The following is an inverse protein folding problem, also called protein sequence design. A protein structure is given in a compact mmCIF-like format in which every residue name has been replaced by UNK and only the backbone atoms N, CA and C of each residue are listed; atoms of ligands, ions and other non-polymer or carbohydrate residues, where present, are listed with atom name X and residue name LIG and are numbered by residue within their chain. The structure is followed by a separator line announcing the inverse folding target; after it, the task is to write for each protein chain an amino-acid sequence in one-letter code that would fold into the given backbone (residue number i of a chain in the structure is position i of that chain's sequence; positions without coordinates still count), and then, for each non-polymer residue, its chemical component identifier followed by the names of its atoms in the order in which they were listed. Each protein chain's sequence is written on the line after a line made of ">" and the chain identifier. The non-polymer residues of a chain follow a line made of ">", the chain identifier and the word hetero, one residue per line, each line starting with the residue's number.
data_IF_427931534287
#
_entry.id   IF_427931534287
#
_cell.length_a   1.000
_cell.length_b   1.000
_cell.length_c   1.000
_cell.angle_alpha   90.00
_cell.angle_beta   90.00
_cell.angle_gamma   90.00
#
_symmetry.space_group_name_H-M   'P 1'
#
loop_
_entity.id
_entity.type
_entity.pdbx_description
1 polymer ?
#
# COMPACT_ATOMS: atom_id res chain seq x y z
N UNK A 1 22.21 -29.96 58.04
CA UNK A 1 20.47 -29.98 56.86
C UNK A 1 20.66 -28.40 56.35
N UNK A 2 21.02 -28.60 55.52
CA UNK A 2 20.31 -27.56 54.07
C UNK A 2 18.59 -27.73 54.17
N UNK A 3 18.05 -26.67 54.05
CA UNK A 3 16.90 -26.63 53.64
C UNK A 3 16.58 -26.50 52.48
N UNK A 4 16.55 -26.60 51.08
CA UNK A 4 15.99 -26.61 50.02
C UNK A 4 14.75 -26.03 49.96
N UNK A 5 15.10 -24.93 49.60
CA UNK A 5 13.61 -23.33 49.56
C UNK A 5 13.22 -24.38 48.19
N UNK A 6 11.98 -25.32 48.53
CA UNK A 6 10.93 -25.48 46.94
C UNK A 6 10.02 -24.66 46.40
N UNK A 7 10.02 -23.04 46.09
CA UNK A 7 9.59 -22.29 45.53
C UNK A 7 10.07 -21.57 44.63
N UNK A 8 11.75 -21.74 43.97
CA UNK A 8 12.58 -21.15 43.11
C UNK A 8 11.44 -22.46 41.98
N UNK A 9 11.22 -23.19 41.59
CA UNK A 9 10.91 -23.99 40.17
C UNK A 9 9.53 -23.27 40.01
N UNK A 10 8.74 -23.19 40.71
CA UNK A 10 7.55 -22.59 40.50
C UNK A 10 7.33 -20.91 39.55
N UNK A 11 8.09 -20.61 40.05
CA UNK A 11 8.31 -18.59 39.86
C UNK A 11 8.75 -18.77 38.18
N UNK A 12 9.94 -19.98 38.21
CA UNK A 12 10.26 -19.85 36.78
C UNK A 12 8.82 -20.68 35.49
N UNK A 13 8.21 -21.24 35.74
CA UNK A 13 7.05 -21.46 34.94
C UNK A 13 6.15 -20.37 34.69
N UNK A 14 6.00 -19.83 35.57
CA UNK A 14 4.75 -18.64 35.10
C UNK A 14 5.34 -17.56 34.19
N UNK A 15 6.85 -17.28 34.23
CA UNK A 15 7.28 -16.34 32.99
C UNK A 15 7.72 -17.04 31.96
N UNK A 16 7.15 -18.46 31.42
CA UNK A 16 7.25 -18.90 30.10
C UNK A 16 6.11 -18.32 29.35
N UNK A 17 4.87 -18.20 30.51
CA UNK A 17 3.36 -18.43 30.01
C UNK A 17 3.15 -16.92 29.30
N UNK A 18 4.02 -16.27 29.70
CA UNK A 18 3.43 -14.31 29.63
C UNK A 18 3.96 -14.04 27.90
N UNK A 19 4.73 -14.94 27.35
CA UNK A 19 5.66 -14.93 26.10
C UNK A 19 4.99 -14.99 24.88
N UNK A 20 3.71 -15.26 24.57
CA UNK A 20 2.76 -15.76 24.10
C UNK A 20 1.63 -15.13 23.27
N UNK A 21 1.74 -14.08 23.52
CA UNK A 21 -0.05 -13.31 23.07
C UNK A 21 0.06 -12.23 22.51
N UNK A 22 1.13 -12.28 21.16
CA UNK A 22 0.95 -11.39 20.17
C UNK A 22 -0.29 -11.71 19.61
N UNK A 23 -1.20 -10.41 19.62
CA UNK A 23 -2.61 -10.61 18.98
C UNK A 23 -2.30 -10.83 17.77
N UNK A 24 -3.11 -12.19 17.05
CA UNK A 24 -3.39 -12.81 15.97
C UNK A 24 -3.66 -11.37 14.79
N UNK A 25 -2.52 -11.20 13.99
CA UNK A 25 -3.13 -10.58 12.92
C UNK A 25 -4.49 -11.14 12.07
N UNK A 26 -5.67 -10.61 12.09
CA UNK A 26 -6.99 -11.54 11.52
C UNK A 26 -7.25 -10.35 10.13
N UNK A 27 -6.92 -9.35 9.96
CA UNK A 27 -7.08 -8.26 8.77
C UNK A 27 -5.87 -8.50 8.03
N UNK A 28 -5.60 -9.25 7.04
CA UNK A 28 -4.59 -9.13 6.41
C UNK A 28 -4.46 -8.45 4.63
N UNK A 29 -3.78 -7.90 4.54
CA UNK A 29 -3.37 -7.72 2.97
C UNK A 29 -2.61 -8.50 2.10
N UNK A 30 -3.00 -9.43 1.07
CA UNK A 30 -2.40 -10.37 0.34
C UNK A 30 -1.88 -9.44 -0.86
N UNK A 31 -2.17 -9.79 -1.86
CA UNK A 31 -1.43 -9.70 -3.04
C UNK A 31 -2.41 -8.42 -3.92
N UNK A 32 -0.75 -8.05 -4.85
CA UNK A 32 -1.34 -6.86 -5.24
C UNK A 32 -2.10 -7.40 -6.61
N UNK A 33 -3.09 -6.67 -7.15
CA UNK A 33 -4.00 -7.25 -7.82
C UNK A 33 -3.54 -6.26 -9.26
N UNK A 34 -3.22 -7.40 -10.51
CA UNK A 34 -3.37 -6.75 -11.82
C UNK A 34 -4.35 -6.31 -12.44
N UNK A 35 -3.98 -5.18 -12.97
CA UNK A 35 -5.41 -4.24 -13.69
C UNK A 35 -6.00 -5.31 -14.88
N UNK A 36 -7.11 -4.98 -14.95
CA UNK A 36 -7.37 -5.59 -16.55
C UNK A 36 -7.39 -4.42 -17.41
N UNK A 37 -7.62 -4.76 -18.72
CA UNK A 37 -7.53 -3.72 -19.99
C UNK A 37 -8.56 -2.60 -19.98
N UNK A 38 -9.52 -2.73 -19.05
CA UNK A 38 -10.23 -1.71 -18.57
C UNK A 38 -9.52 -0.61 -17.10
N UNK A 39 -8.87 -1.17 -16.78
CA UNK A 39 -8.90 -0.86 -15.53
C UNK A 39 -9.77 -1.11 -14.53
N UNK A 40 -10.33 -2.48 -14.42
CA UNK A 40 -10.99 -3.04 -13.58
C UNK A 40 -10.02 -4.03 -12.67
N UNK A 41 -10.35 -4.28 -12.12
CA UNK A 41 -9.72 -5.35 -10.76
C UNK A 41 -10.95 -6.87 -10.74
N UNK A 42 -11.49 -6.85 -11.37
CA UNK A 42 -12.65 -8.03 -11.27
C UNK A 42 -12.19 -9.59 -11.19
N UNK A 43 -10.89 -9.69 -12.46
CA UNK A 43 -9.85 -10.43 -12.06
C UNK A 43 -9.08 -11.01 -11.00
N UNK A 44 -10.20 -11.89 -10.03
CA UNK A 44 -9.58 -12.53 -8.92
C UNK A 44 -8.51 -13.14 -9.07
N UNK A 45 -7.91 -13.87 -10.15
CA UNK A 45 -6.92 -14.33 -10.26
C UNK A 45 -5.74 -14.18 -10.91
N UNK A 46 -5.76 -12.70 -11.12
CA UNK A 46 -4.25 -11.76 -11.86
C UNK A 46 -3.96 -11.35 -10.53
N UNK A 47 -2.77 -11.44 -10.47
CA UNK A 47 -1.61 -11.08 -9.42
C UNK A 47 -0.54 -10.20 -9.95
N UNK A 48 0.22 -9.37 -9.39
CA UNK A 48 1.83 -8.52 -9.90
C UNK A 48 2.20 -8.31 -8.62
N UNK A 49 3.59 -8.58 -8.87
CA UNK A 49 4.62 -8.90 -7.87
C UNK A 49 5.82 -7.26 -7.71
N UNK A 50 5.28 -6.96 -8.53
CA UNK A 50 6.01 -5.24 -8.95
C UNK A 50 5.35 -4.67 -9.46
N UNK A 51 6.01 -3.48 -9.80
CA UNK A 51 5.82 -2.52 -10.96
C UNK A 51 7.14 -1.21 -11.38
N UNK A 52 6.59 -1.01 -12.25
CA UNK A 52 7.68 0.61 -13.01
C UNK A 52 6.85 1.67 -12.56
N UNK A 53 7.65 2.59 -12.56
CA UNK A 53 7.41 4.21 -13.13
C UNK A 53 8.65 5.36 -13.66
N UNK A 54 7.93 5.96 -14.62
CA UNK A 54 9.06 6.78 -15.67
C UNK A 54 8.58 7.90 -15.21
N UNK A 55 10.07 8.73 -14.33
CA UNK A 55 9.89 10.06 -13.78
C UNK A 55 9.72 10.89 -15.03
N UNK A 56 10.04 10.71 -16.63
CA UNK A 56 9.91 11.90 -17.23
C UNK A 56 8.95 13.18 -16.82
N UNK A 57 9.54 14.18 -16.76
CA UNK A 57 8.52 15.32 -17.12
C UNK A 57 7.72 15.14 -17.97
N UNK A 58 6.49 16.20 -18.01
CA UNK A 58 5.35 16.11 -19.61
C UNK A 58 4.45 17.37 -19.06
N UNK A 59 4.38 17.96 -20.14
CA UNK A 59 4.01 19.10 -20.03
C UNK A 59 2.06 19.29 -19.94
N UNK A 60 1.29 20.06 -19.30
CA UNK A 60 -0.13 20.04 -19.37
C UNK A 60 -0.35 21.49 -19.13
N UNK A 61 -1.29 21.84 -20.41
CA UNK A 61 -1.46 23.42 -20.30
C UNK A 61 -0.10 24.15 -20.42
N UNK A 62 1.40 23.76 -21.11
CA UNK A 62 1.92 24.39 -20.79
C UNK A 62 2.99 24.45 -19.98
N UNK A 63 2.21 23.89 -18.71
CA UNK A 63 3.45 23.52 -16.90
C UNK A 63 3.48 22.01 -17.00
N UNK A 64 5.30 22.27 -16.60
CA UNK A 64 5.58 21.03 -16.31
C UNK A 64 5.31 20.41 -15.33
N UNK A 65 4.79 19.23 -15.77
CA UNK A 65 4.80 18.23 -14.51
C UNK A 65 5.42 17.16 -14.68
N UNK A 66 5.56 16.30 -13.23
CA UNK A 66 6.30 15.16 -13.08
C UNK A 66 5.60 13.69 -12.82
N UNK A 67 5.68 12.58 -13.53
CA UNK A 67 5.13 11.74 -12.67
C UNK A 67 5.33 11.45 -11.40
N UNK A 68 5.45 10.26 -10.81
CA UNK A 68 5.99 9.51 -10.22
C UNK A 68 5.36 9.29 -8.89
N UNK A 69 3.99 9.22 -9.10
CA UNK A 69 2.98 8.47 -8.30
C UNK A 69 2.63 7.26 -9.14
N UNK A 70 2.75 5.88 -8.32
CA UNK A 70 2.55 5.01 -8.25
C UNK A 70 1.36 4.52 -7.45
N UNK A 71 0.02 3.76 -8.18
CA UNK A 71 -1.25 3.91 -6.99
C UNK A 71 -0.80 1.81 -7.23
N UNK A 72 -2.09 1.62 -6.25
CA UNK A 72 -1.57 -0.05 -6.87
C UNK A 72 -3.17 -0.63 -5.50
N UNK A 73 -3.85 -1.86 -6.44
CA UNK A 73 -5.20 -2.37 -5.53
C UNK A 73 -4.18 -3.66 -4.84
N UNK A 74 -5.30 -3.87 -3.89
CA UNK A 74 -4.46 -5.21 -3.09
C UNK A 74 -5.60 -5.83 -2.67
N UNK A 75 -5.98 -7.01 -2.70
CA UNK A 75 -6.70 -8.18 -1.94
C UNK A 75 -6.37 -8.01 -0.85
N UNK A 76 -7.80 -7.57 0.44
CA UNK A 76 -7.26 -8.29 1.82
C UNK A 76 -8.44 -9.07 2.28
N UNK A 77 -8.17 -9.19 3.46
CA UNK A 77 -9.66 -10.51 4.13
C UNK A 77 -9.56 -9.90 6.13
N UNK A 78 -10.46 -10.52 6.44
CA UNK A 78 -11.09 -10.16 7.45
C UNK A 78 -11.50 -11.57 8.23
N UNK A 79 -10.55 -12.21 8.74
CA UNK A 79 -10.45 -13.22 9.54
C UNK A 79 -11.10 -13.53 10.49
N UNK A 80 -12.08 -12.21 10.71
CA UNK A 80 -12.63 -12.10 12.75
C UNK A 80 -14.22 -12.43 11.89
N UNK A 81 -14.71 -13.51 13.16
CA UNK A 81 -15.70 -13.78 12.89
C UNK A 81 -16.80 -12.24 13.02
N UNK A 82 -18.02 -12.44 12.79
CA UNK A 82 -19.00 -11.55 12.94
C UNK A 82 -19.34 -11.75 14.06
N UNK A 83 -19.54 -10.45 14.74
CA UNK A 83 -20.24 -10.28 15.99
C UNK A 83 -21.40 -9.14 16.54
N UNK A 84 -21.99 -9.36 17.32
CA UNK A 84 -23.26 -8.26 17.37
C UNK A 84 -22.12 -6.91 18.18
N UNK A 85 -22.53 -5.72 17.61
CA UNK A 85 -22.09 -4.33 18.35
C UNK A 85 -23.83 -4.69 19.21
N UNK A 86 -22.56 -4.35 20.61
CA UNK A 86 -23.75 -3.93 21.64
C UNK A 86 -23.37 -2.36 22.57
N UNK A 87 -24.52 -1.72 22.64
CA UNK A 87 -24.19 -0.53 23.80
C UNK A 87 -25.20 -1.01 24.56
N UNK A 88 -24.61 -0.66 25.89
CA UNK A 88 -24.91 -0.80 27.40
C UNK A 88 -26.08 -1.98 27.69
N UNK A 89 -25.22 -3.07 26.77
CA UNK A 89 -25.67 -4.55 26.69
C UNK A 89 -26.97 -4.74 26.11
N UNK A 90 -27.66 -3.65 24.66
CA UNK A 90 -28.17 -3.86 23.76
C UNK A 90 -27.88 -4.03 22.61
N UNK A 91 -27.90 -4.78 22.04
CA UNK A 91 -27.76 -5.38 20.60
C UNK A 91 -28.37 -4.47 19.32
N UNK A 92 -27.21 -3.01 19.23
CA UNK A 92 -27.56 -2.42 17.90
C UNK A 92 -27.31 -2.76 16.66
N UNK A 93 -26.26 -3.78 16.66
CA UNK A 93 -26.16 -4.51 15.15
C UNK A 93 -25.54 -5.97 15.46
N UNK A 94 -26.32 -6.75 14.84
CA UNK A 94 -26.53 -8.04 14.96
C UNK A 94 -24.94 -9.08 14.23
N UNK A 95 -24.02 -8.18 13.52
CA UNK A 95 -23.08 -8.43 12.78
C UNK A 95 -21.92 -7.48 12.52
N UNK A 96 -21.57 -6.50 12.32
CA UNK A 96 -21.03 -5.50 12.33
C UNK A 96 -19.83 -5.64 13.44
N UNK A 97 -19.84 -5.92 14.62
CA UNK A 97 -19.05 -5.61 15.44
C UNK A 97 -17.47 -5.62 15.23
N UNK A 98 -17.54 -6.55 14.53
CA UNK A 98 -15.50 -7.12 14.19
C UNK A 98 -15.46 -6.62 12.37
N UNK A 99 -16.60 -6.11 12.17
CA UNK A 99 -15.57 -5.06 10.93
C UNK A 99 -15.09 -4.42 10.85
N UNK A 100 -13.58 -4.32 10.39
CA UNK A 100 -12.57 -3.87 10.56
C UNK A 100 -12.48 -1.64 9.48
N UNK A 101 -12.67 -1.24 10.06
CA UNK A 101 -12.54 0.18 9.71
C UNK A 101 -11.12 1.07 9.15
N UNK A 102 -10.20 1.17 8.27
CA UNK A 102 -9.14 1.05 7.97
C UNK A 102 -9.49 3.14 8.01
N UNK A 103 -8.13 3.62 8.88
CA UNK A 103 -8.08 5.17 8.78
C UNK A 103 -6.91 5.21 8.67
N UNK A 104 -5.39 4.70 7.81
CA UNK A 104 -4.81 5.26 7.64
C UNK A 104 -3.51 4.12 7.59
N UNK A 105 -2.94 4.26 6.14
CA UNK A 105 -1.83 3.72 5.89
C UNK A 105 -0.68 4.17 6.38
N UNK A 106 0.66 3.66 6.56
CA UNK A 106 1.95 4.22 6.80
C UNK A 106 3.30 3.46 5.74
N UNK A 107 3.65 4.08 5.20
CA UNK A 107 4.84 4.24 3.88
C UNK A 107 6.00 3.92 4.75
N UNK A 108 7.10 2.67 4.46
CA UNK A 108 8.32 2.46 4.71
C UNK A 108 9.19 2.68 3.36
N UNK A 109 10.13 3.34 3.22
CA UNK A 109 10.95 2.89 2.05
C UNK A 109 12.39 2.47 2.27
N UNK A 110 12.73 1.69 1.30
CA UNK A 110 13.87 1.32 1.36
C UNK A 110 14.59 1.67 -0.23
N UNK A 111 15.27 2.57 -0.13
CA UNK A 111 15.55 2.93 -2.03
C UNK A 111 17.30 2.58 -2.57
N UNK A 112 17.73 2.32 -3.83
CA UNK A 112 18.96 1.54 -3.78
C UNK A 112 19.56 2.72 -4.02
N UNK A 113 19.22 3.85 -4.70
CA UNK A 113 20.61 5.22 -4.70
C UNK A 113 20.48 5.40 -3.26
N UNK A 114 21.77 5.69 -2.42
CA UNK A 114 22.55 5.78 -1.16
C UNK A 114 22.25 7.43 -1.51
N UNK A 115 22.26 8.17 -1.93
CA UNK A 115 22.30 9.26 -1.73
C UNK A 115 21.06 10.29 -1.56
N UNK A 116 19.80 9.44 -1.92
CA UNK A 116 18.23 9.56 -1.29
C UNK A 116 17.59 9.28 -0.26
N UNK A 117 17.82 9.92 0.87
CA UNK A 117 16.96 9.72 1.76
C UNK A 117 15.58 9.80 2.19
N UNK A 118 14.71 8.44 2.18
CA UNK A 118 13.21 8.74 2.12
C UNK A 118 12.25 8.28 3.63
N UNK A 119 12.02 9.74 4.00
CA UNK A 119 10.99 9.49 5.29
C UNK A 119 9.86 8.65 4.87
N UNK A 120 9.68 8.22 6.11
CA UNK A 120 7.99 7.50 6.32
C UNK A 120 7.23 8.15 6.15
N UNK A 121 6.23 7.80 5.49
CA UNK A 121 5.18 8.38 4.93
C UNK A 121 3.61 8.22 5.31
N UNK A 122 2.53 8.64 5.76
CA UNK A 122 1.13 8.81 6.11
C UNK A 122 0.58 8.74 5.01
N UNK A 123 -0.74 8.19 4.48
CA UNK A 123 -1.75 8.94 3.91
C UNK A 123 -3.11 8.52 4.25
N UNK A 124 -3.86 8.88 4.87
CA UNK A 124 -5.31 8.65 5.44
C UNK A 124 -6.36 8.27 4.66
N UNK A 125 -7.07 6.59 4.47
CA UNK A 125 -7.73 6.46 3.73
C UNK A 125 -8.98 6.14 4.86
N UNK A 126 -10.14 6.04 3.97
CA UNK A 126 -11.64 5.12 4.61
C UNK A 126 -11.56 4.26 3.76
N UNK A 127 -11.94 3.10 3.79
CA UNK A 127 -12.13 1.76 3.67
C UNK A 127 -12.81 0.89 4.67
N UNK A 128 -13.87 -0.28 4.71
CA UNK A 128 -14.42 -0.88 5.59
C UNK A 128 -13.65 -2.62 4.75
N UNK A 129 -13.44 -3.51 5.47
CA UNK A 129 -13.98 -4.73 5.23
C UNK A 129 -14.81 -5.94 6.18
N UNK A 130 -15.78 -6.12 6.06
CA UNK A 130 -16.69 -6.82 6.65
C UNK A 130 -16.12 -7.76 7.63
N UNK A 131 -16.41 -8.34 8.67
CA UNK A 131 -15.80 -9.81 9.30
C UNK A 131 -16.29 -11.01 8.51
N UNK A 132 -15.21 -11.70 8.38
CA UNK A 132 -15.46 -13.09 7.43
C UNK A 132 -15.29 -12.21 5.63
N UNK A 133 -15.05 -11.43 5.33
CA UNK A 133 -14.74 -10.98 4.20
C UNK A 133 -13.40 -11.82 3.75
N UNK A 134 -13.51 -12.39 2.65
CA UNK A 134 -12.71 -13.19 1.61
C UNK A 134 -12.02 -11.98 0.34
N UNK A 135 -11.02 -12.53 0.49
CA UNK A 135 -10.13 -11.48 -0.16
C UNK A 135 -10.54 -10.96 -2.27
N UNK A 136 -11.33 -12.32 -2.49
CA UNK A 136 -11.73 -12.51 -4.34
C UNK A 136 -12.74 -11.64 -4.26
N UNK A 137 -13.35 -10.80 -3.27
CA UNK A 137 -14.40 -9.25 -3.64
C UNK A 137 -13.77 -7.73 -2.67
N UNK A 138 -12.86 -8.55 -2.28
CA UNK A 138 -12.26 -7.15 -1.00
C UNK A 138 -11.31 -6.44 -1.79
N UNK A 139 -10.99 -5.13 -1.87
CA UNK A 139 -9.67 -4.82 -2.42
C UNK A 139 -9.75 -3.24 -1.96
N UNK A 140 -8.65 -3.14 -1.58
CA UNK A 140 -8.12 -1.64 -0.99
C UNK A 140 -6.37 -1.10 -1.62
N UNK A 141 -6.93 0.53 -2.22
CA UNK A 141 -6.07 0.71 -3.10
C UNK A 141 -5.23 1.87 -2.29
N UNK A 142 -4.20 1.70 -2.44
CA UNK A 142 -2.74 2.54 -1.90
C UNK A 142 -2.06 3.16 -2.95
N UNK A 143 -1.94 4.77 -2.74
CA UNK A 143 -0.69 5.35 -3.58
C UNK A 143 0.59 4.85 -3.25
N UNK A 144 1.61 3.97 -3.67
CA UNK A 144 2.60 3.42 -3.02
C UNK A 144 4.26 4.18 -2.93
N UNK A 145 4.17 5.35 -3.66
CA UNK A 145 4.61 6.74 -3.92
C UNK A 145 3.87 8.01 -3.31
N UNK A 146 4.26 8.16 -1.77
CA UNK A 146 3.94 9.71 -1.63
C UNK A 146 4.88 10.66 -2.13
N UNK A 147 3.98 11.71 -2.27
CA UNK A 147 4.64 13.16 -2.83
C UNK A 147 5.78 13.44 -2.02
N UNK A 148 6.13 13.10 -1.01
CA UNK A 148 7.69 13.81 -0.34
C UNK A 148 8.73 12.65 -1.13
N UNK A 149 8.42 11.23 -1.15
CA UNK A 149 9.14 10.01 -1.92
C UNK A 149 9.15 10.54 -3.43
N UNK A 150 8.36 11.10 -4.02
CA UNK A 150 8.37 11.32 -5.18
C UNK A 150 8.78 12.65 -5.63
N UNK A 151 9.06 13.48 -4.65
CA UNK A 151 9.79 15.02 -4.63
C UNK A 151 11.13 14.09 -4.16
N UNK A 152 11.77 13.72 -3.67
CA UNK A 152 13.49 13.24 -3.67
C UNK A 152 13.69 12.38 -4.48
N UNK A 153 13.12 11.74 -4.38
CA UNK A 153 13.57 10.02 -6.23
C UNK A 153 13.62 11.14 -7.74
N UNK A 154 12.72 12.17 -7.37
CA UNK A 154 12.41 12.92 -8.99
C UNK A 154 13.74 13.79 -8.83
N UNK A 155 14.33 14.36 -7.79
CA UNK A 155 15.16 15.07 -7.86
C UNK A 155 16.87 14.41 -7.78
N UNK A 156 16.97 12.72 -7.85
CA UNK A 156 17.81 12.17 -8.01
C UNK A 156 18.36 12.01 -9.62
N UNK A 157 19.64 12.18 -9.71
CA UNK A 157 19.96 12.00 -11.16
C UNK A 157 20.10 10.18 -11.54
N UNK A 158 20.49 9.71 -10.40
CA UNK A 158 20.84 8.73 -10.75
C UNK A 158 19.99 7.70 -11.58
N UNK A 159 18.69 7.87 -11.55
CA UNK A 159 17.25 7.38 -12.11
C UNK A 159 17.79 8.13 -13.98
N UNK A 160 18.18 8.79 -14.12
CA UNK A 160 18.36 9.40 -15.91
C UNK A 160 19.35 7.94 -16.26
N UNK A 161 20.44 7.85 -15.56
CA UNK A 161 21.43 6.44 -15.89
C UNK A 161 20.94 5.15 -16.52
N UNK A 162 20.53 4.79 -14.95
CA UNK A 162 20.74 3.23 -14.36
C UNK A 162 19.13 3.18 -13.40
N UNK A 163 18.23 2.62 -13.83
CA UNK A 163 16.45 2.10 -12.97
C UNK A 163 17.05 2.07 -12.16
N UNK A 164 16.29 2.34 -10.85
CA UNK A 164 16.51 2.30 -9.39
C UNK A 164 15.41 1.06 -8.93
N UNK A 165 15.28 0.51 -7.56
CA UNK A 165 14.51 0.02 -6.98
C UNK A 165 13.96 0.52 -5.58
N UNK A 166 12.93 0.72 -5.90
CA UNK A 166 12.15 1.06 -4.61
C UNK A 166 11.55 0.10 -3.69
N UNK A 167 11.45 -0.33 -2.58
CA UNK A 167 11.35 -1.22 -1.69
C UNK A 167 10.34 -0.55 -1.25
N UNK A 168 9.06 -0.50 -1.65
CA UNK A 168 7.29 0.19 -0.56
C UNK A 168 7.03 -0.79 0.40
N UNK A 169 7.32 -0.76 1.86
CA UNK A 169 6.31 -1.59 2.99
C UNK A 169 5.44 -0.36 3.51
N UNK A 170 4.36 -1.17 3.23
CA UNK A 170 3.26 -0.60 4.08
C UNK A 170 2.44 -1.26 5.32
N UNK A 171 1.89 -0.83 5.82
CA UNK A 171 0.62 -1.54 6.78
C UNK A 171 -0.16 -0.30 6.66
N UNK A 172 -1.58 -1.14 7.30
CA UNK A 172 -2.79 -0.36 7.15
C UNK A 172 -3.18 -0.49 8.83
N UNK A 173 -4.20 0.81 9.23
CA UNK A 173 -4.35 1.03 10.56
C UNK A 173 -5.54 1.49 10.83
N UNK A 174 -6.13 1.01 11.50
CA UNK A 174 -7.78 1.27 11.69
C UNK A 174 -8.13 0.81 13.43
N UNK A 175 -9.38 0.27 13.07
CA UNK A 175 -10.29 -0.17 14.72
C UNK A 175 -11.16 -0.92 14.25
N UNK A 176 -11.47 -1.97 14.49
CA UNK A 176 -13.03 -2.85 14.45
C UNK A 176 -14.15 -1.89 14.89
N UNK A 177 -15.29 -1.60 14.60
CA UNK A 177 -16.49 -1.11 14.62
C UNK A 177 -16.69 -1.05 16.17
N UNK A 178 -16.53 -1.95 16.94
CA UNK A 178 -16.23 -2.33 18.50
C UNK A 178 -15.44 -1.77 19.20
N UNK A 179 -14.65 -1.01 18.23
CA UNK A 179 -13.63 0.00 18.85
C UNK A 179 -12.30 0.64 19.20
N UNK A 180 -11.99 -1.59 19.03
CA UNK A 180 -11.17 -1.95 19.44
C UNK A 180 -9.55 -1.14 18.18
N UNK A 181 -8.70 -1.05 18.61
CA UNK A 181 -7.31 -0.31 17.17
C UNK A 181 -6.82 -1.87 17.17
N UNK A 182 -7.32 -2.47 15.48
CA UNK A 182 -6.08 -3.02 14.92
C UNK A 182 -5.39 -2.37 13.79
N UNK A 183 -4.26 -3.56 13.34
CA UNK A 183 -3.16 -3.06 11.80
C UNK A 183 -3.30 -4.67 11.32
N UNK A 184 -3.40 -4.53 9.79
CA UNK A 184 -2.77 -5.05 9.16
C UNK A 184 -1.47 -5.66 9.07
N UNK A 185 -0.98 -7.21 8.30
CA UNK A 185 0.49 -7.20 8.27
C UNK A 185 1.26 -6.39 7.29
N UNK A 186 2.44 -6.25 7.31
CA UNK A 186 3.49 -5.54 6.25
C UNK A 186 3.56 -6.16 5.28
N UNK A 187 3.02 -5.51 4.21
CA UNK A 187 3.08 -5.40 2.97
C UNK A 187 4.40 -5.25 2.13
N UNK A 188 5.52 -5.75 1.65
CA UNK A 188 6.53 -5.18 0.78
C UNK A 188 6.03 -5.21 -0.58
N UNK A 189 6.37 -3.72 -1.64
CA UNK A 189 6.06 -3.99 -3.15
C UNK A 189 7.08 -3.24 -3.42
N UNK A 190 8.01 -3.99 -4.25
CA UNK A 190 8.65 -3.14 -5.52
C UNK A 190 8.23 -2.77 -6.60
N UNK A 191 8.59 -1.57 -6.66
CA UNK A 191 8.68 -0.58 -7.98
C UNK A 191 9.96 -0.12 -8.36
N UNK A 192 10.42 -0.84 -9.22
CA UNK A 192 11.18 -0.32 -10.54
C UNK A 192 11.01 1.44 -10.79
N UNK A 193 12.05 2.15 -10.11
CA UNK A 193 11.94 3.31 -10.38
C UNK A 193 13.05 4.06 -12.13
N UNK A 194 12.62 5.37 -12.85
CA UNK A 194 13.79 5.31 -13.93
C UNK A 194 12.97 6.84 -14.71
N UNK A 195 14.03 7.39 -15.14
CA UNK A 195 13.88 8.65 -15.77
C UNK A 195 14.26 8.03 -17.52
N UNK A 196 13.33 8.07 -18.08
CA UNK A 196 13.62 7.93 -19.63
C UNK A 196 14.03 8.56 -20.57
N UNK A 197 13.94 10.45 -19.82
CA UNK A 197 14.23 11.31 -20.59
C UNK A 197 13.86 12.75 -19.80
N UNK A 198 15.31 13.27 -19.23
CA UNK A 198 15.30 14.78 -18.63
C UNK A 198 14.25 15.77 -19.33
N UNK A 199 14.26 15.46 -21.10
CA UNK A 199 13.54 16.82 -21.87
C UNK A 199 12.04 16.12 -21.31
N UNK A 200 11.06 17.58 -21.20
CA UNK A 200 9.86 17.23 -20.61
C UNK A 200 9.15 17.25 -22.04
N UNK A 201 8.32 15.79 -22.27
CA UNK A 201 7.47 15.88 -23.56
C UNK A 201 6.09 16.38 -23.44
N UNK A 202 5.85 16.91 -24.40
CA UNK A 202 5.05 17.97 -25.05
C UNK A 202 4.02 17.00 -26.34
N UNK A 203 3.33 16.96 -25.90
CA UNK A 203 1.86 15.95 -27.12
C UNK A 203 1.27 17.06 -27.57
N UNK A 204 1.33 18.62 -27.53
CA UNK A 204 0.30 19.47 -28.30
C UNK A 204 1.27 19.87 -29.25
N UNK A 205 2.92 19.87 -29.40
CA UNK A 205 3.62 20.18 -29.85
C UNK A 205 3.32 19.51 -31.17
N UNK A 206 2.98 20.29 -32.60
CA UNK A 206 2.91 19.73 -33.29
C UNK A 206 2.10 18.40 -34.26
N UNK A 207 1.33 17.68 -32.97
CA UNK A 207 1.18 16.67 -33.33
C UNK A 207 -0.62 16.03 -33.32
N UNK A 208 -1.27 17.30 -34.15
CA UNK A 208 -2.61 17.09 -34.46
C UNK A 208 -3.77 16.54 -33.20
N UNK A 209 -3.90 16.68 -31.88
CA UNK A 209 -4.55 16.36 -30.98
C UNK A 209 -3.95 15.72 -30.34
N UNK A 210 -2.95 15.14 -30.22
CA UNK A 210 -2.23 14.45 -29.19
C UNK A 210 -2.36 14.09 -27.53
N UNK A 211 -2.62 13.09 -26.63
CA UNK A 211 -2.60 13.79 -25.29
C UNK A 211 -1.68 12.88 -24.88
N UNK A 212 -1.28 13.10 -23.41
CA UNK A 212 -0.46 12.31 -22.49
C UNK A 212 -1.11 11.34 -22.60
N UNK A 213 -0.43 10.30 -22.66
CA UNK A 213 -1.05 8.81 -22.35
C UNK A 213 -0.62 8.57 -21.02
N UNK A 214 -2.42 8.09 -20.68
CA UNK A 214 -2.43 7.97 -18.93
C UNK A 214 -1.65 6.83 -18.56
N UNK A 215 -1.04 5.70 -19.77
CA UNK A 215 -1.13 4.64 -19.12
C UNK A 215 -2.06 3.57 -18.74
N UNK A 216 -1.82 2.20 -18.19
CA UNK A 216 -2.60 1.48 -17.18
C UNK A 216 -3.25 2.62 -16.10
N UNK A 217 -4.73 2.29 -15.88
CA UNK A 217 -5.13 3.05 -15.30
C UNK A 217 -4.97 4.76 -14.73
N UNK A 218 -5.02 5.38 -15.75
CA UNK A 218 -4.88 6.89 -16.53
C UNK A 218 -3.63 7.45 -15.08
N UNK A 219 -2.57 6.40 -14.84
CA UNK A 219 -1.59 7.31 -14.64
C UNK A 219 -0.38 7.24 -15.31
N UNK A 220 0.50 8.55 -16.20
CA UNK A 220 1.38 8.38 -16.86
C UNK A 220 3.02 8.00 -16.23
N UNK A 221 3.49 7.52 -16.89
CA UNK A 221 4.77 6.45 -16.99
C UNK A 221 4.63 5.37 -15.82
N UNK A 222 3.25 4.71 -15.05
CA UNK A 222 3.31 3.73 -14.76
C UNK A 222 3.50 2.48 -15.53
N UNK A 223 3.97 1.41 -15.59
CA UNK A 223 4.25 0.11 -16.05
C UNK A 223 4.47 0.70 -17.37
N UNK A 224 4.73 1.69 -17.68
CA UNK A 224 5.16 2.28 -19.36
C UNK A 224 6.17 3.56 -19.37
N UNK A 225 6.41 3.96 -20.64
CA UNK A 225 7.40 5.05 -20.77
C UNK A 225 6.44 5.91 -20.88
N UNK A 226 6.73 6.96 -20.43
CA UNK A 226 5.64 8.49 -20.78
C UNK A 226 5.65 8.94 -22.50
N UNK A 227 4.42 8.84 -23.15
CA UNK A 227 4.10 8.87 -24.26
C UNK A 227 3.10 9.73 -24.78
N UNK A 228 3.01 10.21 -25.84
CA UNK A 228 1.49 10.77 -26.41
C UNK A 228 1.04 9.65 -27.28
N UNK A 229 -0.66 9.64 -26.89
CA UNK A 229 -1.23 8.90 -27.65
C UNK A 229 -2.67 9.81 -28.54
N UNK A 230 -3.19 9.26 -29.45
CA UNK A 230 -4.42 9.97 -29.62
C UNK A 230 -5.61 10.00 -28.60
N UNK A 231 -6.55 10.97 -29.03
CA UNK A 231 -7.47 11.28 -27.18
C UNK A 231 -8.72 9.89 -27.03
#
# INVERSE_FOLDING_TARGET
>A
MRRRNPLLPLALLGLVLAACSADPINVVVLAARAPGDKCDFSDNTKYVEGGSVDFRPYLIGGVVTSTGSYGQIFAWENNLQPVPLTVNGDVVDPGHGNDFVADSVVFEYQYTDPAVTLASELQNIHATIAAGALPDTNTVGASLIQPGASNAIGASTLIDTVPQTLLVTFQIFGKLVAGQPKYTNKVSFPVTVYRSSTVPLDCSAGTGGLVINGGPCGIPGRDQVVSCKSP
#
